data_IF_002108542618
#
_entry.id   IF_002108542618
#
_cell.length_a   1.000
_cell.length_b   1.000
_cell.length_c   1.000
_cell.angle_alpha   90.00
_cell.angle_beta   90.00
_cell.angle_gamma   90.00
#
_symmetry.space_group_name_H-M   'P 1'
#
loop_
_entity.id
_entity.type
_entity.pdbx_description
1 polymer ?
#
# COMPACT_ATOMS: atom_id res chain seq x y z
N UNK A 1 -9.22 9.90 -1.62
CA UNK A 1 -8.94 9.11 -0.66
C UNK A 1 -8.50 7.80 -1.42
N UNK A 2 -7.39 7.70 -0.39
CA UNK A 2 -6.92 6.57 -0.65
C UNK A 2 -7.13 5.68 0.78
N UNK A 3 -7.31 4.58 0.68
CA UNK A 3 -7.75 3.71 1.82
C UNK A 3 -6.93 2.12 1.64
N UNK A 4 -6.08 2.01 2.81
CA UNK A 4 -5.16 0.55 2.96
C UNK A 4 -5.90 -0.10 4.07
N UNK A 5 -6.46 -1.34 4.33
CA UNK A 5 -6.70 -2.18 5.38
C UNK A 5 -6.18 -3.17 5.07
N UNK A 6 -5.41 -3.50 6.31
CA UNK A 6 -4.12 -4.92 6.55
C UNK A 6 -3.41 -5.39 5.58
N UNK A 7 -3.01 -4.23 4.38
CA UNK A 7 -1.77 -4.61 3.56
C UNK A 7 -0.68 -5.87 3.69
N UNK A 8 -0.78 -6.85 3.42
CA UNK A 8 0.10 -7.35 3.45
C UNK A 8 0.84 -7.65 2.07
N UNK A 9 1.69 -7.17 1.64
CA UNK A 9 2.37 -6.97 0.35
C UNK A 9 3.94 -7.62 0.07
N UNK A 10 4.55 -7.83 -1.15
CA UNK A 10 5.96 -8.07 -1.30
C UNK A 10 6.06 -9.06 -2.63
N UNK A 11 7.71 -8.60 -2.79
CA UNK A 11 8.09 -9.48 -4.22
C UNK A 11 8.09 -10.91 -3.74
N UNK A 12 8.45 -11.90 -2.84
CA UNK A 12 7.95 -12.65 -2.37
C UNK A 12 7.13 -13.09 -1.19
N UNK A 13 6.50 -14.02 -1.44
CA UNK A 13 5.00 -14.46 -1.19
C UNK A 13 6.17 -14.92 0.93
N UNK A 14 6.65 -15.11 1.24
CA UNK A 14 7.15 -15.74 2.26
C UNK A 14 7.69 -15.00 3.21
N UNK A 15 7.92 -13.60 2.14
CA UNK A 15 9.15 -12.23 3.17
C UNK A 15 8.46 -10.96 2.69
N UNK A 16 7.01 -10.86 3.15
CA UNK A 16 6.19 -9.49 2.94
C UNK A 16 7.41 -8.35 3.70
N UNK A 17 7.49 -7.12 2.82
CA UNK A 17 7.93 -5.93 2.73
C UNK A 17 7.22 -5.02 3.72
N UNK A 18 5.37 -4.65 3.47
CA UNK A 18 4.41 -4.40 4.12
C UNK A 18 3.90 -5.72 4.57
N UNK A 19 3.85 -5.34 6.29
CA UNK A 19 3.21 -6.06 7.18
C UNK A 19 1.43 -5.85 7.63
N UNK A 20 0.96 -6.17 7.13
CA UNK A 20 -0.42 -5.79 7.81
C UNK A 20 -0.43 -3.91 7.76
N UNK A 21 -0.35 -3.48 6.58
CA UNK A 21 -0.10 -2.20 6.93
C UNK A 21 -1.68 -1.36 6.58
N UNK A 22 -2.28 -0.47 7.43
CA UNK A 22 -3.49 0.15 7.42
C UNK A 22 -2.99 1.53 7.73
N UNK A 23 -3.69 2.29 6.26
CA UNK A 23 -3.32 3.76 6.35
C UNK A 23 -4.73 4.59 5.87
N UNK A 24 -4.96 5.86 5.99
CA UNK A 24 -5.76 6.81 4.79
C UNK A 24 -5.27 7.89 4.54
N UNK A 25 -5.57 8.15 3.19
CA UNK A 25 -5.05 9.39 3.12
C UNK A 25 -5.87 9.96 2.02
N UNK A 26 -6.15 11.45 2.75
CA UNK A 26 -7.72 12.14 2.42
C UNK A 26 -7.06 12.58 1.00
N UNK A 27 -8.50 13.31 0.04
CA UNK A 27 -8.78 13.74 -0.84
C UNK A 27 -8.27 15.25 -0.82
N UNK A 28 -7.56 15.98 -1.40
CA UNK A 28 -6.53 17.12 -1.64
C UNK A 28 -5.76 17.54 -0.41
N UNK A 29 -4.88 16.06 0.00
CA UNK A 29 -3.69 15.95 0.96
C UNK A 29 -2.58 15.68 0.30
N UNK A 30 -1.31 16.54 0.63
CA UNK A 30 0.05 15.84 0.19
C UNK A 30 0.24 15.25 1.77
N UNK A 31 0.41 13.82 1.39
CA UNK A 31 1.14 12.77 2.20
C UNK A 31 2.35 12.17 1.23
N UNK A 32 3.45 12.57 2.90
CA UNK A 32 5.10 12.66 2.77
C UNK A 32 5.24 11.15 2.90
N UNK A 33 5.60 9.51 2.68
CA UNK A 33 6.38 8.78 2.92
C UNK A 33 7.77 9.09 3.26
N UNK A 34 7.95 8.71 4.46
CA UNK A 34 9.60 8.78 5.33
C UNK A 34 9.99 7.56 5.19
N UNK A 35 10.96 7.53 5.03
CA UNK A 35 11.82 6.01 5.73
C UNK A 35 13.05 6.04 5.15
N UNK A 36 14.13 4.85 5.89
CA UNK A 36 15.31 4.81 5.55
C UNK A 36 15.51 3.88 4.24
N UNK A 37 16.09 4.16 3.20
CA UNK A 37 16.76 3.06 2.01
C UNK A 37 16.38 1.52 2.57
N UNK A 38 15.60 0.77 1.70
CA UNK A 38 15.28 -0.35 1.86
C UNK A 38 13.97 -0.43 2.76
N UNK A 39 13.51 0.83 3.46
CA UNK A 39 12.29 0.69 4.25
C UNK A 39 10.60 0.07 3.47
N UNK A 40 10.49 -0.05 2.64
CA UNK A 40 9.83 -0.88 1.80
C UNK A 40 8.63 0.39 1.04
N UNK A 41 8.91 1.80 0.83
CA UNK A 41 8.76 2.63 0.27
C UNK A 41 7.99 2.51 -1.32
N UNK A 42 8.89 1.83 -2.32
CA UNK A 42 9.04 1.82 -3.71
C UNK A 42 7.27 0.32 -3.26
N UNK A 43 8.14 -0.39 -2.67
CA UNK A 43 6.90 -1.64 -2.00
C UNK A 43 5.63 -0.88 -2.32
N UNK A 44 5.42 -0.10 -1.37
CA UNK A 44 4.19 0.67 -0.82
C UNK A 44 3.63 1.37 -2.39
N UNK A 45 4.27 1.82 -2.88
CA UNK A 45 4.02 3.17 -4.26
C UNK A 45 3.33 2.17 -5.17
N UNK A 46 4.17 1.15 -5.52
CA UNK A 46 3.63 0.00 -6.36
C UNK A 46 3.24 -1.09 -6.38
N UNK A 47 2.75 -1.26 -4.90
CA UNK A 47 1.17 -2.11 -4.48
C UNK A 47 -0.05 -1.30 -4.63
N UNK A 48 0.18 -0.16 -4.20
CA UNK A 48 -1.26 0.75 -4.22
C UNK A 48 -1.30 1.27 -5.64
N UNK A 49 -0.28 1.06 -6.50
CA UNK A 49 -0.17 1.08 -8.27
C UNK A 49 -1.09 -0.79 -8.74
N UNK A 50 -0.84 -1.46 -7.90
CA UNK A 50 -1.81 -2.64 -7.94
C UNK A 50 -0.34 -3.52 -9.32
N UNK A 51 0.90 -3.33 -9.00
CA UNK A 51 1.61 -3.65 -9.56
C UNK A 51 2.59 -5.23 -8.36
N UNK A 52 2.11 -5.19 -7.81
CA UNK A 52 2.38 -6.45 -6.92
C UNK A 52 1.35 -6.87 -5.92
N UNK A 53 1.44 -8.00 -6.05
CA UNK A 53 -0.09 -8.48 -5.34
C UNK A 53 0.01 -8.50 -3.92
N UNK A 54 -0.97 -8.55 -3.10
CA UNK A 54 -1.24 -8.31 -1.84
C UNK A 54 -2.31 -9.11 -1.24
N UNK A 55 -2.74 -9.19 -0.24
CA UNK A 55 -3.69 -9.51 0.64
C UNK A 55 -4.35 -8.14 1.19
N UNK A 56 -5.39 -8.39 2.01
CA UNK A 56 -6.39 -7.23 2.60
C UNK A 56 -7.08 -6.44 1.50
N UNK A 57 -7.21 -4.92 1.53
CA UNK A 57 -8.19 -4.18 0.49
C UNK A 57 -7.55 -2.94 0.64
N UNK A 58 -7.22 -2.72 -0.27
CA UNK A 58 -7.50 -1.06 -1.16
C UNK A 58 -8.43 -0.51 -1.29
N UNK A 59 -8.65 1.09 -1.55
CA UNK A 59 -9.66 1.46 -1.83
C UNK A 59 -9.47 2.66 -2.09
N UNK A 60 -9.84 3.07 -3.72
CA UNK A 60 -9.13 4.37 -4.36
C UNK A 60 -10.91 4.97 -4.47
N UNK A 61 -11.15 6.17 -3.83
CA UNK A 61 -12.22 6.82 -3.44
C UNK A 61 -13.21 6.31 -2.57
N UNK A 62 -13.17 5.23 -1.99
CA UNK A 62 -14.30 4.47 -1.19
C UNK A 62 -14.31 2.94 -2.22
N UNK A 63 -13.70 3.19 -3.18
CA UNK A 63 -14.63 1.75 -4.36
C UNK A 63 -12.73 0.70 -4.12
N UNK A 64 -13.24 -0.33 -3.78
CA UNK A 64 -12.03 -1.39 -4.06
C UNK A 64 -11.29 -1.56 -5.41
N UNK A 65 -9.65 -1.29 -4.96
CA UNK A 65 -8.99 -1.25 -6.57
C UNK A 65 -8.98 -2.54 -6.76
N UNK A 66 -9.10 -2.29 -8.83
CA UNK A 66 -9.50 -3.37 -9.57
C UNK A 66 -8.52 -4.72 -8.86
N UNK A 67 -7.22 -4.64 -8.85
CA UNK A 67 -6.17 -5.41 -8.76
C UNK A 67 -6.26 -5.96 -7.53
#
# INVERSE_FOLDING_TARGET
MLELRNVTAGYHRDHPVLRGLSLTVNAGEITVLLGRNGSGKSTFLHTVMGEIAHSGEILLGGIPSPH
#
